data_IF_831782578128
#
_entry.id   IF_831782578128
#
_cell.length_a   1.000
_cell.length_b   1.000
_cell.length_c   1.000
_cell.angle_alpha   90.00
_cell.angle_beta   90.00
_cell.angle_gamma   90.00
#
_symmetry.space_group_name_H-M   'P 1'
#
loop_
_entity.id
_entity.type
_entity.pdbx_description
1 polymer ?
#
# COMPACT_ATOMS: atom_id res chain seq x y z
N UNK A 1 -47.21 22.39 21.33
CA UNK A 1 -46.70 21.36 21.97
C UNK A 1 -45.51 21.36 22.20
N UNK A 2 -45.20 20.94 23.78
CA UNK A 2 -45.64 19.92 24.62
C UNK A 2 -44.24 18.74 23.68
N UNK A 3 -43.15 18.98 24.07
CA UNK A 3 -41.92 18.05 24.18
C UNK A 3 -42.01 16.48 25.02
N UNK A 4 -42.17 15.86 24.50
CA UNK A 4 -42.25 14.61 25.32
C UNK A 4 -40.89 13.56 25.47
N UNK A 5 -40.33 13.82 26.59
CA UNK A 5 -38.73 13.25 26.76
C UNK A 5 -39.43 12.26 27.56
N UNK A 6 -39.08 10.75 26.89
CA UNK A 6 -39.03 9.61 28.03
C UNK A 6 -38.04 9.41 28.71
N UNK A 7 -37.92 9.15 30.12
CA UNK A 7 -37.10 8.76 31.33
C UNK A 7 -36.85 8.03 31.08
N UNK A 8 -35.70 7.00 31.62
CA UNK A 8 -35.49 6.51 32.86
C UNK A 8 -33.99 5.56 32.63
N UNK A 9 -32.83 5.13 33.88
CA UNK A 9 -32.22 4.89 33.92
C UNK A 9 -31.11 5.34 35.00
N UNK A 10 -31.78 5.80 35.96
CA UNK A 10 -31.07 6.82 37.52
C UNK A 10 -30.45 5.40 37.96
N UNK A 11 -29.39 5.44 38.37
CA UNK A 11 -28.58 5.12 39.64
C UNK A 11 -27.37 5.26 39.68
N UNK A 12 -27.19 5.99 40.78
CA UNK A 12 -25.98 7.02 41.53
C UNK A 12 -25.35 6.18 42.48
N UNK A 13 -24.20 6.42 43.39
CA UNK A 13 -24.27 6.55 44.92
C UNK A 13 -23.94 4.76 44.91
N UNK A 14 -22.43 4.55 45.78
CA UNK A 14 -20.85 5.27 46.32
C UNK A 14 -19.84 4.39 46.16
N UNK A 15 -18.79 5.04 45.93
CA UNK A 15 -18.02 4.84 47.09
C UNK A 15 -17.42 4.05 48.08
N UNK A 16 -15.69 3.92 48.51
CA UNK A 16 -14.73 3.42 48.89
C UNK A 16 -15.12 1.93 49.98
N UNK A 17 -13.54 1.19 49.36
CA UNK A 17 -12.97 0.52 49.78
C UNK A 17 -11.50 0.60 50.40
N UNK A 18 -10.90 0.61 50.65
CA UNK A 18 -9.18 1.74 50.91
C UNK A 18 -8.71 0.40 50.84
N UNK A 19 -7.63 0.60 49.80
CA UNK A 19 -6.12 -0.28 50.21
C UNK A 19 -5.81 -0.97 50.89
N UNK A 20 -5.25 -2.22 50.14
CA UNK A 20 -3.94 -2.60 50.10
C UNK A 20 -2.52 -2.56 49.82
N UNK A 21 -1.87 -2.13 50.23
CA UNK A 21 -0.50 -1.94 48.92
C UNK A 21 0.09 -3.07 49.56
N UNK A 22 0.56 -3.64 47.59
CA UNK A 22 1.78 -4.33 47.53
C UNK A 22 2.33 -3.66 46.45
N UNK A 23 3.56 -3.29 46.74
CA UNK A 23 4.54 -2.74 46.00
C UNK A 23 4.78 -3.73 44.72
N UNK A 24 4.48 -3.95 43.86
CA UNK A 24 5.10 -4.77 42.50
C UNK A 24 5.49 -3.18 41.85
N UNK A 25 6.95 -2.85 41.37
CA UNK A 25 6.92 -1.99 40.72
C UNK A 25 7.03 -2.61 39.23
N UNK A 26 5.38 -2.42 38.72
CA UNK A 26 5.55 -1.81 37.12
C UNK A 26 5.62 -0.67 36.38
N UNK A 27 7.03 -0.45 36.30
CA UNK A 27 6.64 0.71 35.30
C UNK A 27 5.59 0.55 34.17
N UNK A 28 4.62 1.02 34.66
CA UNK A 28 3.47 1.36 33.29
C UNK A 28 4.29 2.95 32.79
N UNK A 29 5.05 2.55 31.86
CA UNK A 29 5.05 4.08 31.23
C UNK A 29 4.05 3.98 30.19
N UNK A 30 3.40 5.27 30.61
CA UNK A 30 1.91 5.41 30.33
C UNK A 30 2.50 6.32 29.46
N UNK A 31 2.87 6.25 28.29
CA UNK A 31 3.04 6.80 26.87
C UNK A 31 1.68 8.18 26.84
N UNK A 32 1.67 9.02 26.51
CA UNK A 32 0.99 10.12 26.40
C UNK A 32 0.36 10.03 25.36
N UNK A 33 -0.97 10.20 25.12
CA UNK A 33 -1.84 9.91 23.59
C UNK A 33 -0.69 9.88 22.41
N UNK A 34 -0.30 11.55 22.25
CA UNK A 34 0.53 11.63 21.87
C UNK A 34 1.55 11.01 20.70
N UNK A 35 2.48 10.43 21.98
CA UNK A 35 3.53 9.48 22.02
C UNK A 35 3.00 7.86 21.43
N UNK A 36 1.71 7.02 21.93
CA UNK A 36 1.11 6.45 21.26
C UNK A 36 0.72 6.40 19.88
N UNK A 37 0.41 7.37 19.22
CA UNK A 37 -0.29 7.78 18.32
C UNK A 37 1.14 7.88 17.26
N UNK A 38 1.82 8.03 17.37
CA UNK A 38 3.32 8.19 16.91
C UNK A 38 4.10 6.89 16.89
N UNK A 39 4.32 6.35 18.07
CA UNK A 39 4.39 4.70 17.84
C UNK A 39 3.48 3.83 17.17
N UNK A 40 2.47 3.54 17.00
CA UNK A 40 1.66 3.17 16.47
C UNK A 40 1.71 3.63 14.68
N UNK A 41 1.49 4.81 14.17
CA UNK A 41 2.10 5.34 12.74
C UNK A 41 3.42 4.70 12.62
N UNK A 42 4.55 4.52 13.46
CA UNK A 42 5.36 3.77 13.10
C UNK A 42 5.71 2.45 12.89
N UNK A 43 5.04 1.80 13.92
CA UNK A 43 4.70 0.39 13.82
C UNK A 43 3.88 0.09 12.54
N UNK A 44 2.75 0.49 11.99
CA UNK A 44 1.62 0.41 10.65
C UNK A 44 2.84 0.69 9.27
N UNK A 45 3.70 2.24 9.72
CA UNK A 45 4.80 2.00 8.63
C UNK A 45 5.89 0.85 8.23
N UNK A 46 6.52 0.55 9.53
CA UNK A 46 7.40 -0.31 9.23
C UNK A 46 6.41 -1.66 9.03
N UNK A 47 5.63 -2.32 9.24
CA UNK A 47 4.99 -3.22 8.58
C UNK A 47 4.77 -3.00 7.45
N UNK A 48 3.89 -1.89 6.64
CA UNK A 48 3.92 -1.72 5.37
C UNK A 48 5.09 -2.05 4.29
N UNK A 49 6.49 -1.30 5.17
CA UNK A 49 8.00 -1.44 4.37
C UNK A 49 7.90 -3.06 4.12
N UNK A 50 8.14 -3.37 5.38
CA UNK A 50 8.33 -5.15 5.14
C UNK A 50 7.38 -6.21 4.03
N UNK A 51 6.15 -5.56 4.26
CA UNK A 51 5.39 -6.49 3.45
C UNK A 51 5.66 -6.09 2.20
N UNK A 52 6.37 -5.04 1.83
CA UNK A 52 6.74 -4.69 0.40
C UNK A 52 8.01 -5.19 0.63
N UNK A 53 8.76 -5.16 1.24
CA UNK A 53 9.81 -5.83 0.92
C UNK A 53 9.76 -7.23 0.37
N UNK A 54 9.13 -8.30 1.57
CA UNK A 54 8.24 -9.59 0.78
C UNK A 54 8.26 -9.43 -0.27
N UNK A 55 7.29 -8.68 -1.23
CA UNK A 55 6.45 -8.50 -1.63
C UNK A 55 7.25 -8.49 -2.61
N UNK A 56 7.95 -7.32 -3.31
CA UNK A 56 9.26 -7.00 -4.25
C UNK A 56 10.64 -8.34 -4.32
N UNK A 57 10.83 -9.46 -3.13
CA UNK A 57 11.43 -10.13 -3.01
C UNK A 57 10.88 -11.72 -4.13
N UNK A 58 9.84 -11.80 -3.99
CA UNK A 58 8.96 -12.90 -4.60
C UNK A 58 8.81 -12.59 -6.13
N UNK A 59 8.43 -10.41 -6.22
CA UNK A 59 8.18 -10.49 -7.56
C UNK A 59 9.27 -9.54 -7.76
N UNK A 60 10.19 -10.38 -8.57
CA UNK A 60 11.59 -8.90 -8.72
C UNK A 60 11.12 -8.05 -9.90
N UNK A 61 11.57 -6.83 -9.76
CA UNK A 61 11.12 -5.79 -10.22
C UNK A 61 11.54 -6.12 -12.06
N UNK A 62 12.82 -6.49 -12.21
CA UNK A 62 13.14 -7.49 -13.99
C UNK A 62 12.32 -8.52 -13.91
N UNK A 63 11.13 -8.63 -13.49
CA UNK A 63 10.44 -9.72 -13.60
C UNK A 63 9.04 -8.99 -14.09
N UNK A 64 8.71 -8.07 -13.00
CA UNK A 64 7.58 -7.32 -13.57
C UNK A 64 7.60 -6.64 -14.49
N UNK A 65 8.86 -5.82 -14.45
CA UNK A 65 9.30 -5.30 -15.86
C UNK A 65 8.97 -5.14 -17.25
N UNK A 66 9.10 -7.03 -17.38
CA UNK A 66 8.96 -7.32 -18.67
C UNK A 66 6.95 -7.43 -19.03
N UNK A 67 6.18 -7.58 -17.96
CA UNK A 67 4.87 -7.67 -17.92
C UNK A 67 4.69 -6.11 -18.44
N UNK A 68 5.37 -5.08 -17.68
CA UNK A 68 4.90 -3.72 -17.75
C UNK A 68 5.14 -3.26 -19.38
N UNK A 69 6.23 -3.29 -19.70
CA UNK A 69 6.44 -2.82 -21.04
C UNK A 69 5.53 -3.59 -22.06
N UNK A 70 5.16 -4.88 -22.06
CA UNK A 70 4.18 -5.69 -22.72
C UNK A 70 3.04 -4.72 -22.72
N UNK A 71 2.60 -4.48 -21.72
CA UNK A 71 1.44 -3.54 -20.83
C UNK A 71 1.69 -2.05 -22.28
N UNK A 72 2.95 -1.27 -22.00
CA UNK A 72 2.91 -0.48 -22.57
C UNK A 72 3.04 -0.67 -24.24
N UNK A 73 3.75 -1.59 -24.65
CA UNK A 73 3.62 -2.28 -25.91
C UNK A 73 1.94 -2.18 -26.74
N UNK A 74 1.79 -2.95 -25.92
CA UNK A 74 0.16 -3.27 -26.47
C UNK A 74 -0.63 -1.66 -26.21
N UNK A 75 -0.62 -0.65 -25.40
CA UNK A 75 -0.99 0.65 -25.63
C UNK A 75 -1.01 1.48 -26.61
N UNK A 76 0.25 1.00 -27.58
CA UNK A 76 0.28 2.01 -28.24
C UNK A 76 -0.49 2.12 -29.65
N UNK A 77 -0.62 3.16 -30.20
CA UNK A 77 -1.92 2.86 -31.15
C UNK A 77 -0.72 2.23 -32.59
N UNK A 78 -1.88 1.57 -32.99
CA UNK A 78 -1.45 0.89 -34.39
C UNK A 78 -0.86 1.52 -35.41
N UNK A 79 -1.32 2.84 -35.52
CA UNK A 79 -0.63 4.01 -36.49
C UNK A 79 0.41 4.67 -36.15
N UNK A 80 1.17 3.90 -35.01
CA UNK A 80 2.20 4.04 -34.85
C UNK A 80 3.24 3.10 -35.57
N UNK A 81 4.55 3.76 -36.56
CA UNK A 81 5.16 2.88 -37.08
C UNK A 81 6.09 1.56 -36.01
N UNK A 82 6.63 0.57 -36.45
CA UNK A 82 7.23 -0.19 -35.94
C UNK A 82 8.36 0.18 -34.63
N UNK A 83 9.23 1.12 -35.86
CA UNK A 83 10.69 1.63 -35.24
C UNK A 83 10.31 2.46 -34.20
N UNK A 84 9.20 3.05 -34.48
CA UNK A 84 9.03 4.60 -32.99
C UNK A 84 8.79 3.49 -32.05
N UNK A 85 7.70 2.96 -32.29
CA UNK A 85 7.58 1.73 -31.30
C UNK A 85 8.85 1.08 -30.23
N UNK A 86 9.50 0.15 -31.59
CA UNK A 86 11.04 0.36 -30.81
C UNK A 86 11.86 1.15 -30.18
N UNK A 87 12.05 2.00 -30.63
CA UNK A 87 12.60 3.41 -29.77
C UNK A 87 11.89 3.54 -27.99
N UNK A 88 11.09 3.69 -28.37
CA UNK A 88 10.14 4.13 -26.99
C UNK A 88 10.15 2.68 -26.05
N UNK A 89 10.53 1.73 -26.26
CA UNK A 89 10.67 0.66 -25.30
C UNK A 89 12.43 0.30 -25.54
N UNK A 90 13.22 0.53 -26.20
CA UNK A 90 14.66 1.12 -26.09
C UNK A 90 15.05 2.37 -24.76
N UNK A 91 14.14 3.44 -25.19
CA UNK A 91 14.11 4.28 -24.20
C UNK A 91 13.91 3.83 -22.14
N UNK A 92 12.83 2.85 -22.50
CA UNK A 92 12.44 2.20 -21.26
C UNK A 92 13.64 1.81 -20.46
N UNK A 93 13.88 0.52 -21.28
CA UNK A 93 14.91 -0.28 -20.73
C UNK A 93 16.09 0.04 -20.44
N UNK A 94 16.47 1.21 -20.54
CA UNK A 94 17.11 2.46 -20.69
C UNK A 94 17.35 3.15 -19.14
N UNK A 95 16.12 3.90 -19.69
CA UNK A 95 15.94 4.76 -18.13
C UNK A 95 14.83 4.14 -17.14
N UNK A 96 14.35 3.06 -17.12
CA UNK A 96 13.58 2.30 -16.01
C UNK A 96 14.30 1.34 -15.85
N UNK A 97 15.34 1.40 -15.00
CA UNK A 97 15.82 0.63 -13.97
C UNK A 97 15.36 -0.56 -12.99
N UNK A 98 15.95 -1.22 -12.35
CA UNK A 98 15.29 -2.19 -11.37
C UNK A 98 14.91 -1.37 -10.10
N UNK A 99 15.68 -0.34 -10.04
CA UNK A 99 15.70 0.12 -8.88
C UNK A 99 14.32 1.18 -8.55
N UNK A 100 14.48 2.20 -9.88
CA UNK A 100 13.03 3.10 -10.25
C UNK A 100 11.89 2.00 -10.33
N UNK A 101 11.69 1.17 -10.82
CA UNK A 101 10.52 -0.11 -11.29
C UNK A 101 9.81 0.20 -9.75
N UNK A 102 11.28 -0.69 -8.58
CA UNK A 102 10.75 -0.94 -7.46
C UNK A 102 10.22 0.09 -6.49
N UNK A 103 11.06 1.05 -6.92
CA UNK A 103 9.79 2.99 -6.17
C UNK A 103 8.81 2.48 -6.82
N UNK A 104 8.57 2.57 -8.18
CA UNK A 104 7.03 2.89 -8.50
C UNK A 104 6.32 2.01 -7.75
N UNK A 105 6.60 0.40 -7.97
CA UNK A 105 5.69 -0.63 -7.64
C UNK A 105 5.42 -0.12 -5.86
N UNK A 106 6.62 -0.20 -5.26
CA UNK A 106 6.33 0.53 -3.79
C UNK A 106 5.63 1.67 -3.54
N UNK A 107 5.47 2.67 -4.10
CA UNK A 107 4.57 3.85 -4.42
C UNK A 107 3.18 3.62 -4.31
N UNK A 108 3.19 2.69 -5.45
CA UNK A 108 1.79 2.34 -5.52
C UNK A 108 0.89 1.69 -5.01
N UNK A 109 1.75 0.43 -4.29
CA UNK A 109 1.71 -0.62 -3.13
C UNK A 109 0.81 0.38 -2.02
N UNK A 110 1.98 1.30 -1.43
CA UNK A 110 1.55 1.93 -0.43
C UNK A 110 0.26 3.02 -0.64
N UNK A 111 -0.27 3.22 -1.71
CA UNK A 111 -1.22 4.01 -2.25
C UNK A 111 -2.33 3.42 -2.17
N UNK A 112 -2.89 1.79 -2.85
CA UNK A 112 -3.78 1.37 -3.14
C UNK A 112 -4.18 0.18 -2.41
N UNK A 113 -3.14 -0.44 -1.55
CA UNK A 113 -3.56 -1.99 -0.83
C UNK A 113 -2.93 -1.79 0.98
N UNK A 114 -3.48 -2.52 1.71
CA UNK A 114 -3.13 -2.65 2.93
C UNK A 114 -2.23 -3.72 3.38
N UNK A 115 -1.61 -3.86 4.02
CA UNK A 115 -0.45 -4.57 4.19
C UNK A 115 -0.95 -6.15 4.30
N UNK A 116 -2.45 -6.75 4.65
CA UNK A 116 -2.56 -7.96 4.84
C UNK A 116 -2.78 -8.08 2.96
N UNK A 117 -3.44 -7.20 2.36
CA UNK A 117 -3.42 -7.84 0.94
C UNK A 117 -2.07 -7.44 0.43
N UNK A 118 -1.42 -7.01 0.35
CA UNK A 118 0.50 -6.95 0.06
C UNK A 118 1.04 -8.32 0.54
N UNK A 119 0.88 -8.72 1.76
CA UNK A 119 1.16 -10.04 1.68
C UNK A 119 0.62 -11.20 1.12
N UNK A 120 -1.23 -11.15 1.10
CA UNK A 120 -2.07 -11.98 -0.20
C UNK A 120 -1.16 -12.23 -1.43
N UNK A 121 -1.16 -10.86 -2.05
CA UNK A 121 -0.27 -10.74 -3.21
C UNK A 121 1.09 -10.88 -3.43
N UNK A 122 1.73 -10.92 -2.61
CA UNK A 122 2.95 -11.92 -2.08
C UNK A 122 3.22 -13.46 -2.00
N UNK A 123 1.74 -13.93 -1.70
CA UNK A 123 1.70 -15.10 -1.30
C UNK A 123 1.10 -16.38 -2.57
N UNK A 124 0.61 -15.52 -3.45
CA UNK A 124 -0.59 -16.14 -4.12
C UNK A 124 -0.33 -15.36 -5.56
N UNK A 125 -0.75 -16.36 -6.65
CA UNK A 125 -0.60 -16.38 -7.95
C UNK A 125 -2.30 -15.95 -8.22
N UNK A 126 -2.43 -14.83 -9.60
CA UNK A 126 -3.61 -14.22 -9.77
C UNK A 126 -4.96 -15.07 -9.89
N UNK A 127 -4.59 -16.20 -10.14
CA UNK A 127 -6.00 -17.20 -10.26
C UNK A 127 -6.51 -17.65 -8.54
N UNK A 128 -5.54 -17.95 -8.04
CA UNK A 128 -5.83 -17.68 -5.92
C UNK A 128 -6.65 -16.53 -5.35
N UNK A 129 -6.27 -14.94 -5.90
CA UNK A 129 -7.08 -14.28 -5.63
C UNK A 129 -8.68 -13.55 -5.76
N UNK A 130 -9.33 -12.74 -4.33
CA UNK A 130 -10.43 -12.94 -4.82
C UNK A 130 -10.73 -11.72 -5.84
N UNK A 131 -11.73 -11.84 -6.63
CA UNK A 131 -12.18 -11.18 -7.73
C UNK A 131 -11.90 -9.47 -7.82
N UNK A 132 -11.99 -8.94 -6.02
CA UNK A 132 -12.03 -7.72 -6.00
C UNK A 132 -10.52 -7.61 -5.87
N UNK A 133 -9.80 -8.31 -5.22
CA UNK A 133 -8.21 -8.02 -5.24
C UNK A 133 -7.51 -8.49 -6.75
N UNK A 134 -8.17 -9.34 -7.22
CA UNK A 134 -7.48 -9.01 -8.88
C UNK A 134 -8.15 -7.67 -9.75
N UNK A 135 -9.22 -7.72 -9.76
CA UNK A 135 -9.25 -6.24 -10.43
C UNK A 135 -8.62 -5.29 -10.01
N UNK A 136 -8.17 -5.00 -8.11
CA UNK A 136 -7.83 -4.16 -8.01
C UNK A 136 -6.23 -3.90 -8.06
N UNK A 137 -5.79 -5.32 -8.25
CA UNK A 137 -4.28 -5.77 -9.05
C UNK A 137 -3.75 -5.45 -10.09
N UNK A 138 -5.34 -5.15 -10.98
CA UNK A 138 -4.95 -5.10 -12.59
C UNK A 138 -5.02 -3.58 -12.98
N UNK A 139 -6.05 -2.64 -12.08
CA UNK A 139 -5.99 -1.10 -11.83
C UNK A 139 -4.22 -0.78 -11.43
N UNK A 140 -4.09 -1.70 -10.69
CA UNK A 140 -2.26 -1.20 -9.84
C UNK A 140 -1.83 -0.82 -10.95
N UNK A 141 -1.86 -2.38 -11.35
CA UNK A 141 -0.49 -2.70 -13.38
C UNK A 141 -0.83 -1.70 -13.93
N UNK A 142 -1.80 -0.95 -14.08
CA UNK A 142 -2.38 0.30 -15.15
C UNK A 142 -1.62 1.41 -15.01
N UNK A 143 -1.89 1.58 -13.94
CA UNK A 143 -1.28 2.69 -12.63
C UNK A 143 -0.06 3.00 -13.13
N UNK A 144 0.78 1.86 -12.76
CA UNK A 144 1.96 1.73 -12.64
C UNK A 144 2.98 1.92 -14.22
N UNK A 145 2.47 1.12 -15.09
CA UNK A 145 2.43 1.36 -16.60
C UNK A 145 2.59 2.85 -17.30
N UNK A 146 1.39 3.83 -16.49
CA UNK A 146 0.75 4.81 -16.91
C UNK A 146 2.05 5.64 -16.28
N UNK A 147 2.16 5.88 -15.22
CA UNK A 147 3.60 6.13 -14.53
C UNK A 147 4.34 6.23 -15.46
N UNK A 148 4.95 4.83 -15.50
CA UNK A 148 6.25 4.77 -16.05
C UNK A 148 6.01 5.85 -18.17
N UNK A 149 5.21 5.51 -18.47
CA UNK A 149 4.50 6.33 -20.00
C UNK A 149 5.36 8.06 -19.86
N UNK A 150 4.35 8.24 -18.55
CA UNK A 150 4.59 9.70 -18.34
C UNK A 150 5.72 10.33 -18.07
N UNK A 151 6.71 9.36 -17.51
CA UNK A 151 7.86 9.62 -17.12
C UNK A 151 8.71 9.56 -18.63
N UNK A 152 8.62 8.60 -18.87
CA UNK A 152 8.96 9.15 -20.61
C UNK A 152 8.80 10.09 -21.32
N UNK A 153 7.56 10.52 -21.24
CA UNK A 153 7.37 11.66 -21.68
C UNK A 153 7.80 12.74 -21.70
N UNK A 154 7.76 13.00 -20.25
CA UNK A 154 8.56 14.08 -19.27
C UNK A 154 10.58 14.42 -19.87
N UNK A 155 11.01 12.73 -20.16
CA UNK A 155 12.26 12.97 -20.01
C UNK A 155 12.61 12.90 -21.34
N UNK A 156 11.96 12.40 -22.73
CA UNK A 156 11.68 13.42 -24.20
C UNK A 156 11.93 14.19 -23.78
N UNK A 157 11.46 15.53 -23.44
CA UNK A 157 11.25 17.27 -23.82
C UNK A 157 12.49 17.69 -23.82
#
# INVERSE_FOLDING_TARGET
MKWRIHSAGTLLLLLVFSSVSHASGQKSESLTPGAKYLSQASAEKNAMNEAIKVYLERNPPEVISKSIYATVEKAQPASVPAYAREKVLSLLKENITPEIMAKMISAGLKRNFTVAEIEVLSKYDESQLSDDLKKKNEIFKFQVSSEIGLLLAASSG
#
